data_IF_128951267676
#
_entry.id   IF_128951267676
#
_cell.length_a   1.000
_cell.length_b   1.000
_cell.length_c   1.000
_cell.angle_alpha   90.00
_cell.angle_beta   90.00
_cell.angle_gamma   90.00
#
_symmetry.space_group_name_H-M   'P 1'
#
loop_
_entity.id
_entity.type
_entity.pdbx_description
1 polymer ?
#
# COMPACT_ATOMS: atom_id res chain seq x y z
N UNK A 1 -19.67 18.72 0.52
CA UNK A 1 -20.38 17.54 0.98
C UNK A 1 -21.25 17.72 0.61
N UNK A 2 -21.59 17.40 -1.01
CA UNK A 2 -22.91 17.60 -1.79
C UNK A 2 -22.54 17.09 -3.28
N UNK A 3 -23.58 16.28 -3.90
CA UNK A 3 -23.60 15.89 -5.45
C UNK A 3 -22.41 15.34 -5.81
N UNK A 4 -22.01 13.94 -5.29
CA UNK A 4 -21.63 12.57 -6.39
C UNK A 4 -22.41 11.58 -6.59
N UNK A 5 -23.57 12.25 -7.45
CA UNK A 5 -24.35 10.83 -8.20
C UNK A 5 -25.04 11.45 -9.05
N UNK A 6 -25.48 10.82 -9.89
CA UNK A 6 -26.52 11.22 -11.41
C UNK A 6 -25.33 11.88 -12.24
N UNK A 7 -24.99 11.56 -12.97
CA UNK A 7 -24.57 12.04 -14.59
C UNK A 7 -25.69 11.30 -15.29
N UNK A 8 -26.92 12.03 -15.86
CA UNK A 8 -28.24 11.39 -16.54
C UNK A 8 -27.33 11.38 -18.32
N UNK A 9 -27.52 9.40 -18.73
CA UNK A 9 -27.19 9.26 -19.67
C UNK A 9 -28.39 9.18 -20.67
N UNK A 10 -29.30 9.63 -20.96
CA UNK A 10 -30.33 9.39 -21.80
C UNK A 10 -30.59 8.62 -22.51
N UNK A 11 -30.88 7.13 -22.22
CA UNK A 11 -31.64 5.92 -22.94
C UNK A 11 -32.60 6.14 -23.17
N UNK A 12 -32.85 5.84 -24.94
CA UNK A 12 -34.43 5.90 -25.37
C UNK A 12 -35.24 5.06 -24.97
N UNK A 13 -35.33 4.22 -24.46
CA UNK A 13 -36.61 3.25 -23.86
C UNK A 13 -37.20 3.15 -22.79
N UNK A 14 -38.36 3.68 -22.25
CA UNK A 14 -38.69 4.13 -20.86
C UNK A 14 -38.96 2.70 -20.61
N UNK A 15 -37.98 2.17 -19.80
CA UNK A 15 -38.24 1.03 -18.34
C UNK A 15 -37.29 1.11 -17.47
N UNK A 16 -37.65 1.98 -16.36
CA UNK A 16 -36.74 2.41 -14.95
C UNK A 16 -36.27 1.39 -14.78
N UNK A 17 -34.90 0.70 -15.09
CA UNK A 17 -34.54 0.13 -14.08
C UNK A 17 -33.06 0.32 -13.53
N UNK A 18 -33.52 0.17 -12.11
CA UNK A 18 -32.50 0.37 -11.26
C UNK A 18 -31.34 -0.76 -11.27
N UNK A 19 -30.58 -0.29 -12.14
CA UNK A 19 -28.85 -1.67 -12.43
C UNK A 19 -28.20 -0.89 -12.42
N UNK A 20 -27.92 0.26 -12.12
CA UNK A 20 -26.45 0.95 -11.90
C UNK A 20 -25.29 0.08 -10.87
N UNK A 21 -25.02 -0.68 -11.33
CA UNK A 21 -23.96 -1.95 -11.38
C UNK A 21 -22.48 -1.29 -12.24
N UNK A 22 -22.17 -0.21 -11.48
CA UNK A 22 -21.20 0.11 -12.02
C UNK A 22 -19.98 -1.11 -11.92
N UNK A 23 -19.54 -1.62 -12.44
CA UNK A 23 -18.35 -3.15 -11.90
C UNK A 23 -17.02 -2.26 -12.70
N UNK A 24 -15.86 -3.35 -12.56
CA UNK A 24 -14.69 -3.17 -12.81
C UNK A 24 -14.65 -3.17 -14.22
N UNK A 25 -15.61 -3.32 -15.38
CA UNK A 25 -15.08 -3.75 -16.82
C UNK A 25 -14.18 -5.18 -16.38
N UNK A 26 -13.76 -4.81 -18.29
CA UNK A 26 -13.31 -5.49 -18.76
C UNK A 26 -11.58 -5.41 -18.41
N UNK A 27 -10.58 -6.29 -17.48
CA UNK A 27 -9.23 -5.98 -17.82
C UNK A 27 -8.41 -6.14 -18.58
N UNK A 28 -7.72 -4.93 -19.08
CA UNK A 28 -7.05 -4.69 -20.73
C UNK A 28 -5.82 -5.68 -20.25
N UNK A 29 -5.70 -6.79 -21.53
CA UNK A 29 -4.39 -7.48 -21.45
C UNK A 29 -3.14 -6.68 -22.27
N UNK A 30 -3.65 -5.63 -22.90
CA UNK A 30 -2.50 -5.30 -23.49
C UNK A 30 -1.85 -4.28 -22.58
N UNK A 31 -0.12 -5.04 -22.84
CA UNK A 31 1.32 -3.85 -22.41
C UNK A 31 0.72 -2.98 -23.00
N UNK A 32 0.77 -1.51 -22.41
CA UNK A 32 0.57 -0.71 -22.55
C UNK A 32 1.79 0.10 -23.01
N UNK A 33 2.38 0.06 -24.04
CA UNK A 33 3.56 0.74 -24.36
C UNK A 33 3.39 2.22 -24.28
N UNK A 34 4.09 2.63 -23.28
CA UNK A 34 4.27 4.43 -22.49
C UNK A 34 4.85 5.17 -23.89
N UNK A 35 4.02 5.83 -24.02
CA UNK A 35 4.46 6.73 -25.41
C UNK A 35 5.85 7.67 -25.10
N UNK A 36 6.73 7.92 -26.04
CA UNK A 36 7.44 8.31 -26.01
C UNK A 36 7.91 9.84 -25.54
N UNK A 37 6.64 10.15 -25.51
CA UNK A 37 6.49 11.85 -24.56
C UNK A 37 6.59 11.47 -23.20
N UNK A 38 5.81 10.72 -22.29
CA UNK A 38 5.33 10.36 -21.36
C UNK A 38 6.93 10.26 -20.35
N UNK A 39 7.67 9.11 -21.05
CA UNK A 39 8.97 8.67 -20.37
C UNK A 39 9.98 10.03 -21.08
N UNK A 40 10.03 11.15 -21.74
CA UNK A 40 11.00 11.89 -21.71
C UNK A 40 10.55 13.01 -20.64
N UNK A 41 9.70 13.49 -20.22
CA UNK A 41 9.09 13.74 -19.12
C UNK A 41 9.08 13.15 -17.51
N UNK A 42 8.81 12.08 -17.43
CA UNK A 42 8.31 11.06 -16.21
C UNK A 42 9.90 11.66 -14.90
N UNK A 43 10.45 11.84 -15.34
CA UNK A 43 12.19 12.10 -14.81
C UNK A 43 11.97 12.87 -13.97
N UNK A 44 11.72 13.89 -14.63
CA UNK A 44 11.72 15.49 -14.09
C UNK A 44 10.13 15.62 -12.82
N UNK A 45 9.23 14.87 -13.19
CA UNK A 45 8.35 15.03 -12.61
C UNK A 45 8.07 13.40 -11.23
N UNK A 46 8.54 12.50 -11.23
CA UNK A 46 8.31 11.45 -10.71
C UNK A 46 9.72 11.36 -9.81
N UNK A 47 11.09 12.14 -9.93
CA UNK A 47 12.13 11.81 -9.01
C UNK A 47 11.65 11.95 -7.43
N UNK A 48 11.21 13.32 -6.85
CA UNK A 48 10.48 13.41 -5.50
C UNK A 48 9.93 12.38 -4.69
N UNK A 49 8.47 11.93 -5.72
CA UNK A 49 8.04 11.06 -5.48
C UNK A 49 8.04 9.86 -4.84
N UNK A 50 9.15 9.41 -5.79
CA UNK A 50 9.42 7.39 -6.13
C UNK A 50 10.74 7.61 -4.95
N UNK A 51 11.49 8.57 -4.75
CA UNK A 51 12.96 9.06 -3.48
C UNK A 51 12.51 8.65 -2.33
N UNK A 52 11.25 9.17 -2.03
CA UNK A 52 10.06 8.96 -0.79
C UNK A 52 9.42 7.66 -0.49
N UNK A 53 8.91 7.52 -1.35
CA UNK A 53 7.85 6.55 -1.67
C UNK A 53 9.03 4.81 -1.77
N UNK A 54 10.26 5.06 -2.23
CA UNK A 54 11.49 3.91 -2.19
C UNK A 54 11.66 4.17 -0.93
N UNK A 55 12.60 4.99 -0.49
CA UNK A 55 12.44 5.10 1.30
C UNK A 55 11.98 4.39 2.31
N UNK A 56 10.28 5.21 2.44
CA UNK A 56 9.13 4.36 2.70
C UNK A 56 9.02 2.81 2.86
N UNK A 57 8.95 2.25 1.39
CA UNK A 57 8.81 1.19 1.02
C UNK A 57 9.80 0.02 1.51
N UNK A 58 10.84 0.68 1.52
CA UNK A 58 12.32 0.13 2.28
C UNK A 58 12.68 -0.20 3.31
N UNK A 59 11.77 1.05 4.20
CA UNK A 59 11.67 0.72 5.46
C UNK A 59 10.52 0.51 6.09
N UNK A 60 9.95 0.37 5.72
CA UNK A 60 8.42 -0.45 5.96
C UNK A 60 9.15 -2.29 6.06
N UNK A 61 9.46 -2.60 4.85
CA UNK A 61 9.85 -3.98 4.23
C UNK A 61 10.84 -4.75 5.67
N UNK A 62 11.68 -3.71 5.42
CA UNK A 62 12.66 -4.12 6.84
C UNK A 62 12.30 -4.09 8.63
N UNK A 63 11.19 -2.92 8.72
CA UNK A 63 10.89 -3.10 9.48
C UNK A 63 10.08 -4.82 10.07
N UNK A 64 9.32 -4.91 9.01
CA UNK A 64 8.40 -6.13 8.73
C UNK A 64 9.47 -7.23 9.03
N UNK A 65 10.26 -7.35 8.07
CA UNK A 65 11.44 -8.34 8.24
C UNK A 65 11.97 -8.80 9.38
N UNK A 66 12.67 -7.48 9.87
CA UNK A 66 12.95 -7.53 11.30
C UNK A 66 12.29 -7.93 12.48
N UNK A 67 10.82 -7.76 12.63
CA UNK A 67 10.18 -7.94 13.54
C UNK A 67 9.36 -9.34 13.41
N UNK A 68 9.76 -9.97 12.07
CA UNK A 68 9.40 -11.35 11.92
C UNK A 68 10.59 -12.18 12.19
N UNK A 69 11.70 -11.96 11.73
CA UNK A 69 13.09 -12.49 12.18
C UNK A 69 13.09 -12.39 13.69
N UNK A 70 12.76 -11.72 14.77
CA UNK A 70 12.57 -11.70 16.03
C UNK A 70 11.55 -12.42 16.75
N UNK A 71 10.26 -12.41 16.11
CA UNK A 71 9.48 -13.54 16.15
C UNK A 71 10.20 -15.13 15.74
N UNK A 72 10.42 -15.47 14.71
CA UNK A 72 11.04 -16.64 14.38
C UNK A 72 12.58 -16.98 15.23
N UNK A 73 13.10 -15.99 15.71
CA UNK A 73 14.42 -16.52 16.03
C UNK A 73 15.38 -16.48 15.12
N UNK A 74 15.12 -16.26 13.72
CA UNK A 74 16.16 -16.23 12.65
C UNK A 74 17.27 -15.21 12.29
N UNK A 75 18.13 -15.59 11.68
CA UNK A 75 19.50 -14.32 11.27
C UNK A 75 18.28 -13.27 10.59
N UNK A 76 18.86 -11.75 10.84
CA UNK A 76 18.47 -11.02 9.49
C UNK A 76 19.69 -9.93 9.10
N UNK A 77 19.69 -9.82 8.10
CA UNK A 77 20.46 -8.94 7.14
C UNK A 77 20.11 -8.21 6.31
N UNK A 78 19.62 -7.00 7.03
CA UNK A 78 19.42 -5.78 6.36
C UNK A 78 20.03 -5.25 4.82
N UNK A 79 20.94 -5.27 4.59
CA UNK A 79 21.70 -5.66 3.47
C UNK A 79 21.35 -5.89 2.54
N UNK A 80 20.86 -7.95 2.99
CA UNK A 80 20.52 -8.51 2.23
C UNK A 80 19.13 -8.53 1.74
N UNK A 81 18.26 -7.99 2.41
CA UNK A 81 16.82 -7.54 2.42
C UNK A 81 16.39 -6.68 1.51
N UNK A 82 17.38 -5.18 1.73
CA UNK A 82 17.26 -4.11 0.42
C UNK A 82 17.73 -4.41 -0.49
N UNK A 83 18.85 -5.22 -0.54
CA UNK A 83 18.94 -5.42 -1.96
C UNK A 83 18.27 -6.59 -2.85
N UNK A 84 17.33 -7.77 -2.24
CA UNK A 84 16.21 -8.20 -2.61
C UNK A 84 15.32 -7.58 -3.30
N UNK A 85 14.61 -6.62 -2.41
CA UNK A 85 13.85 -5.49 -2.77
C UNK A 85 14.19 -4.81 -4.20
N UNK A 86 15.21 -4.16 -4.37
CA UNK A 86 15.74 -3.11 -5.13
C UNK A 86 15.91 -4.41 -6.66
N UNK A 87 16.09 -5.43 -6.26
CA UNK A 87 15.86 -6.51 -7.46
C UNK A 87 14.84 -7.28 -7.59
N UNK A 88 13.47 -7.07 -6.59
CA UNK A 88 11.79 -7.26 -6.95
C UNK A 88 11.40 -5.94 -7.72
N UNK A 89 11.91 -5.20 -7.56
CA UNK A 89 11.34 -3.83 -8.27
C UNK A 89 11.73 -3.63 -9.38
N UNK A 90 13.07 -4.02 -10.21
CA UNK A 90 13.57 -3.83 -11.52
C UNK A 90 13.30 -4.84 -12.11
N UNK A 91 12.98 -5.81 -11.86
CA UNK A 91 12.76 -7.32 -11.88
C UNK A 91 11.35 -7.05 -12.55
N UNK A 92 10.59 -6.45 -11.41
CA UNK A 92 8.97 -6.05 -11.87
C UNK A 92 8.50 -4.87 -12.77
N UNK A 93 9.68 -4.37 -13.41
CA UNK A 93 9.43 -2.40 -13.77
C UNK A 93 9.82 -3.35 -15.75
N UNK A 94 10.31 -4.42 -15.68
CA UNK A 94 9.93 -5.37 -17.09
C UNK A 94 8.54 -5.42 -17.00
N UNK A 95 8.01 -5.93 -16.21
CA UNK A 95 6.37 -6.74 -16.11
C UNK A 95 5.57 -5.95 -16.46
N UNK A 96 5.72 -3.90 -16.32
CA UNK A 96 4.85 -3.09 -15.93
C UNK A 96 4.36 -3.32 -14.33
N UNK A 97 4.84 -3.36 -13.31
CA UNK A 97 4.48 -3.44 -11.97
C UNK A 97 4.40 -2.47 -11.22
N UNK A 98 3.51 -2.25 -10.53
CA UNK A 98 3.30 -1.12 -9.48
C UNK A 98 4.97 -1.47 -8.72
N UNK A 99 5.56 -0.27 -8.07
CA UNK A 99 6.53 -0.46 -6.90
C UNK A 99 5.92 -1.27 -5.75
N UNK A 100 6.65 -2.31 -5.69
CA UNK A 100 6.06 -3.39 -4.14
C UNK A 100 7.11 -3.58 -3.31
N UNK A 101 6.42 -3.96 -2.00
CA UNK A 101 6.93 -3.53 -0.61
C UNK A 101 6.59 -4.84 -0.27
N UNK A 102 7.29 -5.26 1.49
CA UNK A 102 6.84 -6.13 2.18
C UNK A 102 5.40 -6.07 2.79
N UNK A 103 4.96 -6.97 3.64
CA UNK A 103 3.31 -7.05 3.80
C UNK A 103 3.20 -7.62 4.91
N UNK A 104 2.72 -6.62 6.39
CA UNK A 104 2.30 -7.45 7.52
C UNK A 104 1.46 -8.93 7.03
N UNK A 105 0.31 -8.09 6.47
CA UNK A 105 -0.70 -8.95 6.54
C UNK A 105 -0.29 -10.17 5.49
N UNK A 106 -0.02 -10.38 4.24
CA UNK A 106 0.55 -11.39 3.80
C UNK A 106 1.38 -12.41 4.25
N UNK A 107 2.60 -11.58 5.17
CA UNK A 107 3.60 -12.19 6.05
C UNK A 107 2.84 -13.10 7.49
N UNK A 108 1.70 -12.59 7.81
CA UNK A 108 1.41 -12.94 9.05
C UNK A 108 0.54 -14.11 9.03
N UNK A 109 -0.20 -14.05 7.75
CA UNK A 109 -1.10 -15.33 7.46
C UNK A 109 -0.31 -16.50 6.98
N UNK A 110 1.37 -15.89 6.65
CA UNK A 110 2.20 -17.35 6.20
C UNK A 110 2.79 -18.16 7.31
N UNK A 111 3.17 -16.73 8.35
CA UNK A 111 3.07 -17.84 9.71
C UNK A 111 2.09 -18.52 9.97
N UNK A 112 1.04 -17.81 10.34
CA UNK A 112 -0.34 -18.70 10.72
C UNK A 112 0.18 -20.11 10.39
N UNK A 113 0.11 -20.22 9.24
CA UNK A 113 0.02 -21.52 8.13
C UNK A 113 1.90 -21.85 8.23
N UNK A 114 2.04 -21.88 9.36
CA UNK A 114 3.71 -22.41 9.71
C UNK A 114 4.28 -22.53 8.06
N UNK A 115 4.44 -21.38 7.63
CA UNK A 115 5.45 -21.80 6.41
C UNK A 115 6.48 -21.25 6.45
N UNK A 116 8.10 -22.31 6.32
CA UNK A 116 9.55 -22.44 7.06
C UNK A 116 10.79 -21.99 5.87
N UNK A 117 9.99 -22.05 4.35
CA UNK A 117 10.48 -21.17 3.50
C UNK A 117 9.96 -20.70 2.49
N UNK A 118 11.01 -20.36 1.76
CA UNK A 118 10.86 -19.08 0.77
C UNK A 118 9.58 -19.60 -0.41
N UNK A 119 9.66 -20.89 -0.41
CA UNK A 119 9.00 -21.79 -1.37
C UNK A 119 6.90 -21.12 -1.31
N UNK A 120 6.89 -20.72 -0.20
CA UNK A 120 5.35 -20.46 0.40
C UNK A 120 5.02 -19.40 -0.60
N UNK A 121 5.63 -18.40 -1.01
CA UNK A 121 6.14 -17.10 -1.23
C UNK A 121 5.64 -17.49 -2.99
N UNK A 122 6.45 -18.10 -3.64
CA UNK A 122 6.79 -18.59 -4.95
C UNK A 122 5.26 -19.51 -5.29
N UNK A 123 4.76 -20.15 -4.67
CA UNK A 123 3.79 -21.09 -4.66
C UNK A 123 2.14 -20.14 -4.60
N UNK A 124 2.19 -18.87 -3.85
CA UNK A 124 1.32 -17.85 -3.43
C UNK A 124 1.13 -17.49 -5.08
N UNK A 125 2.39 -17.23 -5.49
CA UNK A 125 2.63 -16.26 -6.63
C UNK A 125 2.21 -17.20 -8.27
N UNK A 126 2.40 -17.87 -7.76
CA UNK A 126 2.11 -19.09 -8.78
C UNK A 126 0.30 -19.68 -8.89
N UNK A 127 -0.16 -19.77 -7.29
CA UNK A 127 -1.62 -19.72 -7.52
C UNK A 127 -2.41 -18.08 -8.22
N UNK A 128 -1.71 -17.38 -7.91
CA UNK A 128 -2.43 -16.20 -8.03
C UNK A 128 -2.09 -16.04 -10.02
N UNK A 129 -1.48 -16.61 -9.83
CA UNK A 129 -1.03 -16.15 -11.85
C UNK A 129 -2.25 -17.10 -12.42
N UNK A 130 -2.55 -18.24 -11.78
CA UNK A 130 -3.54 -19.25 -12.15
C UNK A 130 -5.09 -18.35 -12.10
N UNK A 131 -4.91 -18.44 -10.49
CA UNK A 131 -6.51 -17.55 -10.56
C UNK A 131 -6.38 -16.72 -11.31
N UNK A 132 -5.88 -15.44 -11.82
CA UNK A 132 -5.99 -14.51 -12.84
C UNK A 132 -6.22 -15.02 -13.81
N UNK A 133 -5.95 -16.07 -14.36
CA UNK A 133 -5.42 -16.34 -15.78
C UNK A 133 -7.28 -17.15 -16.02
N UNK A 134 -7.82 -17.72 -14.68
CA UNK A 134 -9.31 -17.85 -15.05
C UNK A 134 -10.12 -17.13 -14.40
N UNK A 135 -10.08 -16.36 -13.60
CA UNK A 135 -10.94 -15.23 -13.26
C UNK A 135 -10.78 -14.28 -13.69
N UNK A 136 -10.11 -13.59 -14.38
CA UNK A 136 -10.29 -12.22 -15.31
C UNK A 136 -11.06 -12.10 -15.97
N UNK A 137 -11.94 -12.98 -16.67
CA UNK A 137 -13.23 -12.71 -17.11
C UNK A 137 -14.45 -12.43 -16.19
N UNK A 138 -13.99 -12.98 -15.20
CA UNK A 138 -15.38 -12.76 -14.08
C UNK A 138 -15.03 -11.49 -13.17
N UNK A 139 -13.80 -11.13 -13.30
CA UNK A 139 -13.68 -9.71 -12.71
C UNK A 139 -14.51 -8.56 -13.02
N UNK A 140 -15.07 -8.72 -14.46
CA UNK A 140 -16.34 -7.85 -14.92
C UNK A 140 -17.44 -7.91 -14.28
N UNK A 141 -17.74 -8.43 -13.53
CA UNK A 141 -18.85 -8.84 -12.63
C UNK A 141 -18.62 -8.11 -11.16
N UNK A 142 -17.94 -7.78 -11.28
CA UNK A 142 -17.06 -7.01 -9.86
C UNK A 142 -17.73 -5.69 -9.34
N UNK A 143 -18.71 -5.44 -8.33
CA UNK A 143 -19.82 -4.33 -8.43
C UNK A 143 -18.24 -3.33 -7.38
N UNK A 144 -17.87 -2.37 -8.02
CA UNK A 144 -17.26 -1.49 -7.12
C UNK A 144 -17.64 -1.13 -5.58
N UNK A 145 -18.96 -1.62 -5.33
CA UNK A 145 -19.40 -1.47 -4.09
C UNK A 145 -18.82 -2.50 -3.12
N UNK A 146 -17.97 -3.74 -3.32
CA UNK A 146 -17.69 -4.85 -2.69
C UNK A 146 -16.10 -4.35 -2.94
N UNK A 147 -15.46 -4.06 -3.87
CA UNK A 147 -14.36 -3.43 -3.56
C UNK A 147 -13.80 -2.39 -2.58
N UNK A 148 -14.75 -1.15 -2.39
CA UNK A 148 -15.09 -0.26 -1.71
C UNK A 148 -15.06 -0.86 -0.38
N UNK A 149 -16.35 -1.41 -0.03
CA UNK A 149 -16.09 -2.41 1.21
C UNK A 149 -15.10 -3.37 2.06
N UNK A 150 -14.68 -3.91 0.59
CA UNK A 150 -13.77 -4.72 1.10
C UNK A 150 -11.85 -3.61 1.38
N UNK A 151 -11.61 -2.53 1.08
CA UNK A 151 -11.19 -1.34 1.17
C UNK A 151 -11.10 -0.65 2.62
N UNK A 152 -12.15 -0.34 2.99
CA UNK A 152 -13.07 -0.18 4.34
C UNK A 152 -12.71 -0.86 5.73
N UNK A 153 -12.86 -2.43 5.10
CA UNK A 153 -12.61 -3.55 5.92
C UNK A 153 -11.29 -3.77 6.36
N UNK A 154 -10.41 -3.46 5.25
CA UNK A 154 -9.08 -3.67 5.35
C UNK A 154 -8.30 -2.32 5.65
N UNK A 155 -8.89 -1.30 5.81
CA UNK A 155 -8.50 0.32 6.46
C UNK A 155 -8.75 -0.11 8.05
N UNK A 156 -9.97 -0.84 8.29
CA UNK A 156 -10.64 -0.76 9.85
C UNK A 156 -9.58 -1.54 10.38
N UNK A 157 -9.16 -2.75 9.90
CA UNK A 157 -8.27 -3.51 10.79
C UNK A 157 -6.39 -3.26 11.02
N UNK A 158 -6.22 -2.20 9.45
CA UNK A 158 -4.95 -1.56 10.23
C UNK A 158 -5.05 -0.68 11.58
N UNK A 159 -6.01 -0.22 11.87
CA UNK A 159 -6.20 0.94 13.03
C UNK A 159 -5.30 -0.20 14.24
N UNK A 160 -4.79 0.32 14.96
CA UNK A 160 -3.86 -0.31 15.92
C UNK A 160 -4.67 0.82 17.08
N UNK A 161 -5.55 0.56 17.74
CA UNK A 161 -5.93 1.45 18.91
C UNK A 161 -5.20 1.14 20.50
N UNK A 162 -4.72 0.27 20.69
CA UNK A 162 -3.53 0.20 21.68
C UNK A 162 -2.66 0.53 21.37
N UNK A 163 -1.95 0.54 19.99
CA UNK A 163 -0.39 1.19 20.00
C UNK A 163 -0.80 2.82 20.14
N UNK A 164 -1.58 3.42 19.47
CA UNK A 164 -2.14 4.77 19.12
C UNK A 164 -2.31 5.11 20.70
N UNK A 165 -3.00 4.20 21.76
CA UNK A 165 -3.22 4.80 23.45
C UNK A 165 -1.47 4.97 24.03
N UNK A 166 -0.76 3.65 23.24
CA UNK A 166 0.41 3.59 23.83
C UNK A 166 1.39 5.04 23.42
N UNK A 167 1.16 5.46 22.56
CA UNK A 167 1.65 6.85 21.76
C UNK A 167 1.71 7.74 22.85
N UNK A 168 0.17 8.44 22.80
CA UNK A 168 -0.26 9.45 23.58
C UNK A 168 0.28 9.16 25.11
N UNK A 169 0.30 8.11 26.24
CA UNK A 169 1.19 7.38 27.02
C UNK A 169 2.37 7.94 27.18
N UNK A 170 3.35 7.67 25.76
CA UNK A 170 4.77 7.91 26.22
C UNK A 170 5.21 9.72 26.05
N UNK A 171 3.62 10.32 25.35
CA UNK A 171 4.05 11.92 25.34
C UNK A 171 4.36 12.85 24.31
N UNK A 172 4.35 13.71 24.20
CA UNK A 172 4.23 14.36 23.09
C UNK A 172 4.72 14.54 22.17
N UNK A 173 6.34 13.76 22.71
CA UNK A 173 7.48 13.62 21.36
C UNK A 173 6.95 12.50 20.36
N UNK A 174 6.18 11.60 20.85
CA UNK A 174 5.70 10.39 19.86
C UNK A 174 4.40 10.87 19.75
N UNK A 175 3.13 10.99 19.92
CA UNK A 175 2.02 11.11 20.00
C UNK A 175 1.94 12.73 18.73
N UNK A 176 3.03 13.50 18.92
CA UNK A 176 2.76 14.81 18.18
C UNK A 176 3.06 14.59 16.44
N UNK A 177 4.19 13.99 16.26
CA UNK A 177 4.69 13.17 14.22
C UNK A 177 3.51 12.44 14.35
N UNK A 178 2.98 11.51 14.85
CA UNK A 178 2.09 10.94 14.66
C UNK A 178 0.73 11.53 13.57
N UNK A 179 0.00 12.53 14.75
CA UNK A 179 -0.81 12.96 14.42
C UNK A 179 -0.64 13.91 13.46
N UNK A 180 0.35 14.85 13.07
CA UNK A 180 0.65 15.76 12.00
C UNK A 180 0.94 14.75 10.91
N UNK A 181 1.47 13.33 11.01
CA UNK A 181 1.97 12.20 9.64
C UNK A 181 0.54 12.08 9.35
N UNK A 182 -0.37 11.53 10.31
CA UNK A 182 -2.08 11.13 10.47
C UNK A 182 -2.74 12.34 9.34
N UNK A 183 -2.75 13.46 9.74
CA UNK A 183 -3.27 14.73 9.66
C UNK A 183 -3.07 15.07 8.18
N UNK A 184 -1.59 14.91 7.82
CA UNK A 184 -1.03 15.31 6.89
C UNK A 184 -1.56 14.12 5.73
N UNK A 185 -1.20 12.98 5.79
CA UNK A 185 -1.74 12.37 4.65
C UNK A 185 -3.17 12.25 3.95
N UNK A 186 -4.35 13.28 5.01
CA UNK A 186 -5.38 13.44 4.59
C UNK A 186 -5.50 14.78 3.61
N UNK A 187 -4.87 15.43 4.10
CA UNK A 187 -4.65 16.80 3.68
C UNK A 187 -4.14 17.21 2.70
N UNK A 188 -2.65 16.51 2.22
CA UNK A 188 -1.46 17.08 1.57
C UNK A 188 -0.96 15.50 0.67
N UNK A 189 -0.43 15.73 -0.33
CA UNK A 189 -0.22 14.26 -1.02
C UNK A 189 1.01 13.39 0.14
N UNK A 190 0.70 11.87 0.09
CA UNK A 190 1.08 10.98 0.70
C UNK A 190 2.79 11.54 1.33
N UNK A 191 4.14 11.86 0.14
CA UNK A 191 5.05 12.31 0.19
C UNK A 191 5.33 13.24 1.10
N UNK A 192 4.69 14.30 0.40
CA UNK A 192 5.06 15.51 2.00
C UNK A 192 4.49 15.03 3.26
N UNK A 193 3.37 14.63 3.83
CA UNK A 193 3.05 14.00 4.65
C UNK A 193 3.88 13.48 4.95
N UNK A 194 4.23 12.35 4.45
CA UNK A 194 5.30 11.66 5.71
C UNK A 194 7.20 12.25 5.49
N UNK A 195 7.53 13.01 4.70
CA UNK A 195 8.23 13.98 4.96
C UNK A 195 8.16 14.91 6.12
N UNK A 196 7.53 15.65 6.35
CA UNK A 196 6.90 16.43 7.20
C UNK A 196 7.04 15.33 8.71
N UNK A 197 5.83 14.94 8.78
CA UNK A 197 6.10 13.91 9.69
C UNK A 197 7.18 13.43 10.90
N UNK A 198 8.29 12.95 9.81
CA UNK A 198 9.87 12.62 9.72
C UNK A 198 10.69 13.69 10.67
N UNK A 199 10.39 14.85 9.74
CA UNK A 199 11.19 15.67 10.38
C UNK A 199 10.43 16.81 11.71
N UNK A 200 9.23 16.47 11.98
CA UNK A 200 8.67 16.84 13.12
C UNK A 200 9.10 15.66 14.60
N UNK A 201 8.96 14.41 14.07
CA UNK A 201 9.42 13.27 14.98
C UNK A 201 10.90 14.14 15.41
N UNK A 202 11.77 14.13 14.19
CA UNK A 202 13.64 14.29 14.90
C UNK A 202 13.54 15.51 15.61
N UNK A 203 12.53 16.97 15.22
CA UNK A 203 12.48 17.85 16.13
C UNK A 203 11.68 17.80 17.07
N UNK A 204 10.95 16.45 17.56
CA UNK A 204 10.40 16.92 18.48
C UNK A 204 11.20 15.21 19.81
N UNK A 205 11.87 14.91 19.58
CA UNK A 205 13.10 13.70 20.10
C UNK A 205 14.18 14.96 20.69
N UNK A 206 14.71 15.65 20.08
CA UNK A 206 15.57 16.80 20.73
C UNK A 206 14.99 17.61 21.51
N UNK A 207 13.52 17.93 21.93
CA UNK A 207 13.02 18.26 23.28
C UNK A 207 13.63 17.69 24.66
N UNK A 208 13.77 18.54 25.58
CA UNK A 208 14.27 17.88 27.26
C UNK A 208 13.46 16.94 27.93
N UNK A 209 13.67 15.56 27.75
CA UNK A 209 12.38 14.33 28.38
C UNK A 209 12.05 14.40 29.72
N UNK A 210 10.55 15.33 29.84
CA UNK A 210 10.02 15.68 31.24
C UNK A 210 9.84 13.80 31.31
N UNK A 211 10.69 13.61 32.74
CA UNK A 211 10.96 12.43 33.40
C UNK A 211 9.89 12.04 34.12
N UNK A 212 9.10 11.08 33.79
CA UNK A 212 7.66 10.22 34.64
C UNK A 212 8.03 9.09 34.78
#
# INVERSE_FOLDING_TARGET
MKTFIDIPIKSKQGRTAITTRKCFGPIPIATNVQSSEWVRNAHQLLFGPVLVMTLLASTEAMAIARAMALKRKDAFDANQEFIGQGFANVAGSFFSAYPSSGSFNRTGVNLAANAQTPLSAIAAALFLVIILAFVSPLAEYLPYAVVAALLLAVAWNLIDVQQIRHEIRSGPREWIPMLITGLGTILISLEWAVLVGICVAAIAKRWPQSAK
#
